data_IF_156944125827
#
_entry.id   IF_156944125827
#
_cell.length_a   1.000
_cell.length_b   1.000
_cell.length_c   1.000
_cell.angle_alpha   90.00
_cell.angle_beta   90.00
_cell.angle_gamma   90.00
#
_symmetry.space_group_name_H-M   'P 1'
#
loop_
_entity.id
_entity.type
_entity.pdbx_description
1 polymer ?
#
# COMPACT_ATOMS: atom_id res chain seq x y z
N UNK A 1 49.36 18.21 28.29
CA UNK A 1 48.12 19.02 27.85
C UNK A 1 47.75 17.83 27.15
N UNK A 2 47.89 17.10 26.63
CA UNK A 2 46.83 16.05 25.66
C UNK A 2 46.00 14.87 26.64
N UNK A 3 46.87 14.32 27.73
CA UNK A 3 46.39 13.26 28.98
C UNK A 3 44.26 13.65 29.31
N UNK A 4 44.65 14.85 29.66
CA UNK A 4 43.38 15.71 29.91
C UNK A 4 42.21 15.87 29.54
N UNK A 5 42.81 16.02 28.12
CA UNK A 5 41.50 15.90 27.43
C UNK A 5 40.78 14.42 27.23
N UNK A 6 42.07 13.38 26.93
CA UNK A 6 41.06 12.37 26.74
C UNK A 6 41.06 11.61 28.01
N UNK A 7 40.40 12.26 29.26
CA UNK A 7 40.08 11.74 30.15
C UNK A 7 38.22 12.25 30.43
N UNK A 8 38.37 13.28 29.76
CA UNK A 8 36.96 14.29 29.40
C UNK A 8 35.64 13.59 28.51
N UNK A 9 36.96 13.52 27.46
CA UNK A 9 36.37 12.66 26.35
C UNK A 9 35.37 10.97 26.80
N UNK A 10 36.66 10.18 27.63
CA UNK A 10 35.82 9.65 28.10
C UNK A 10 35.16 9.31 28.80
N UNK A 11 34.93 10.60 30.32
CA UNK A 11 33.90 10.74 31.02
C UNK A 11 32.80 11.25 29.83
N UNK A 12 32.63 11.95 29.24
CA UNK A 12 31.29 12.13 28.12
C UNK A 12 30.89 10.99 27.55
N UNK A 13 31.42 10.03 27.09
CA UNK A 13 31.35 8.85 26.66
C UNK A 13 30.87 8.08 27.60
N UNK A 14 30.94 7.65 28.47
CA UNK A 14 30.46 7.45 29.53
C UNK A 14 28.90 7.61 29.88
N UNK A 15 29.02 8.63 30.28
CA UNK A 15 27.84 9.28 30.41
C UNK A 15 26.43 8.97 29.16
N UNK A 16 27.08 9.08 27.91
CA UNK A 16 26.00 8.87 27.18
C UNK A 16 25.70 7.46 26.91
N UNK A 17 26.53 6.57 27.09
CA UNK A 17 26.39 5.37 27.17
C UNK A 17 25.45 4.35 28.10
N UNK A 18 25.46 5.38 29.45
CA UNK A 18 24.72 4.98 30.52
C UNK A 18 23.22 5.74 30.36
N UNK A 19 23.44 6.88 29.54
CA UNK A 19 22.01 7.72 29.23
C UNK A 19 21.09 6.31 28.61
N UNK A 20 21.99 6.05 26.90
CA UNK A 20 21.40 4.88 25.85
C UNK A 20 21.32 4.22 26.62
N UNK A 21 21.32 3.22 27.94
CA UNK A 21 20.99 2.33 28.32
C UNK A 21 19.83 2.24 28.58
N UNK A 22 20.18 3.15 30.22
CA UNK A 22 18.87 3.97 30.70
C UNK A 22 17.33 3.90 29.86
N UNK A 23 17.50 4.85 28.92
CA UNK A 23 16.00 4.69 27.57
C UNK A 23 16.28 2.96 27.04
N UNK A 24 17.23 2.46 26.60
CA UNK A 24 16.68 0.85 26.85
C UNK A 24 16.09 0.42 27.30
N UNK A 25 16.39 0.43 28.57
CA UNK A 25 15.67 0.09 29.69
C UNK A 25 14.08 0.55 29.72
N UNK A 26 14.13 1.99 30.14
CA UNK A 26 12.99 2.00 29.65
C UNK A 26 11.94 1.81 28.44
N UNK A 27 12.11 2.02 27.41
CA UNK A 27 11.51 1.19 26.20
C UNK A 27 11.27 -0.48 26.24
N UNK A 28 12.43 -0.74 27.09
CA UNK A 28 11.90 -2.81 27.30
C UNK A 28 10.79 -2.41 28.61
N UNK A 29 10.90 -1.49 29.64
CA UNK A 29 10.42 -2.04 30.04
C UNK A 29 8.09 -1.50 29.88
N UNK A 30 8.60 -0.11 28.91
CA UNK A 30 6.93 0.38 28.18
C UNK A 30 6.34 -0.64 27.65
N UNK A 31 7.30 -1.70 27.08
CA UNK A 31 6.88 -2.72 25.74
C UNK A 31 6.43 -3.85 26.71
N UNK A 32 6.89 -4.26 27.80
CA UNK A 32 6.42 -5.17 28.71
C UNK A 32 4.81 -4.46 29.31
N UNK A 33 4.71 -3.64 29.97
CA UNK A 33 3.95 -2.97 30.14
C UNK A 33 2.25 -2.77 29.37
N UNK A 34 2.50 -2.29 27.98
CA UNK A 34 1.62 -2.44 26.81
C UNK A 34 1.20 -4.10 26.50
N UNK A 35 1.91 -4.61 26.59
CA UNK A 35 2.19 -6.19 26.38
C UNK A 35 0.83 -7.05 27.65
N UNK A 36 1.49 -6.46 28.37
CA UNK A 36 0.65 -6.99 29.74
C UNK A 36 -1.07 -6.51 29.98
N UNK A 37 -1.12 -5.22 29.85
CA UNK A 37 -2.16 -4.46 29.86
C UNK A 37 -3.41 -4.92 28.57
N UNK A 38 -2.35 -5.30 27.36
CA UNK A 38 -3.57 -6.19 26.36
C UNK A 38 -3.96 -7.13 26.77
N UNK A 39 -3.13 -8.33 27.27
CA UNK A 39 -3.06 -9.42 27.98
C UNK A 39 -4.58 -9.52 29.13
N UNK A 40 -4.25 -8.32 29.91
CA UNK A 40 -5.25 -8.47 30.83
C UNK A 40 -6.70 -8.03 30.43
N UNK A 41 -6.60 -6.73 29.19
CA UNK A 41 -7.60 -6.32 28.79
C UNK A 41 -8.39 -7.61 27.88
N UNK A 42 -7.54 -8.65 27.54
CA UNK A 42 -8.29 -9.82 26.48
C UNK A 42 -8.80 -10.95 28.16
N UNK A 43 -7.93 -11.19 29.02
CA UNK A 43 -8.73 -11.61 30.03
C UNK A 43 -10.17 -10.71 31.05
N UNK A 44 -9.92 -10.18 30.35
CA UNK A 44 -11.59 -8.98 31.05
C UNK A 44 -12.73 -9.34 30.05
N UNK A 45 -12.16 -9.44 29.16
CA UNK A 45 -13.11 -9.17 28.03
C UNK A 45 -13.35 -10.89 27.58
N UNK A 46 -13.08 -11.51 28.37
CA UNK A 46 -13.13 -13.22 28.63
C UNK A 46 -14.05 -13.54 29.55
N UNK A 47 -13.84 -13.08 30.58
CA UNK A 47 -14.84 -12.87 31.96
C UNK A 47 -15.64 -12.17 31.83
N UNK A 48 -15.83 -10.72 31.56
CA UNK A 48 -17.14 -10.25 31.55
C UNK A 48 -18.39 -11.15 30.30
N UNK A 49 -17.83 -12.19 29.59
CA UNK A 49 -18.81 -12.77 28.92
C UNK A 49 -19.49 -12.17 27.39
N UNK A 50 -18.93 -10.61 27.42
CA UNK A 50 -18.90 -9.74 26.26
C UNK A 50 -18.68 -11.00 24.91
N UNK A 51 -19.38 -11.29 24.60
CA UNK A 51 -19.14 -12.60 23.29
C UNK A 51 -18.31 -11.42 22.62
N UNK A 52 -17.27 -11.59 21.71
CA UNK A 52 -16.46 -10.32 20.86
C UNK A 52 -17.78 -9.84 20.09
N UNK A 53 -18.07 -9.12 20.04
CA UNK A 53 -18.93 -8.57 18.48
C UNK A 53 -18.37 -9.14 17.31
N UNK A 54 -19.54 -10.10 16.51
CA UNK A 54 -18.79 -10.66 15.85
C UNK A 54 -18.19 -9.57 14.58
N UNK A 55 -17.63 -9.80 14.30
CA UNK A 55 -17.05 -8.49 12.85
C UNK A 55 -18.13 -8.45 12.15
N UNK A 56 -18.48 -6.81 12.53
CA UNK A 56 -20.02 -6.76 11.43
C UNK A 56 -19.79 -7.20 10.07
N UNK A 57 -20.75 -7.89 10.06
CA UNK A 57 -20.73 -8.39 8.62
C UNK A 57 -21.06 -7.47 7.32
N UNK A 58 -20.06 -8.01 6.71
CA UNK A 58 -19.45 -6.44 5.50
C UNK A 58 -20.81 -6.46 5.66
N UNK A 59 -21.52 -5.03 5.24
CA UNK A 59 -22.05 -4.06 4.71
C UNK A 59 -22.59 -4.83 3.47
N UNK A 60 -23.53 -5.37 3.18
CA UNK A 60 -23.48 -5.65 1.60
C UNK A 60 -23.98 -4.67 1.15
N UNK A 61 -23.71 -4.49 -0.21
CA UNK A 61 -23.70 -3.30 -0.95
C UNK A 61 -25.14 -2.95 -1.34
N UNK A 62 -26.06 -4.06 -1.68
CA UNK A 62 -26.94 -4.31 -1.92
C UNK A 62 -27.92 -3.74 0.02
N UNK A 63 -27.70 -3.62 0.92
CA UNK A 63 -27.92 -2.86 1.85
C UNK A 63 -28.39 -1.39 2.10
N UNK A 64 -27.69 -0.97 1.10
CA UNK A 64 -26.77 1.19 1.27
C UNK A 64 -28.43 1.13 0.56
N UNK A 65 -28.62 2.55 0.81
CA UNK A 65 -29.60 3.41 0.12
C UNK A 65 -28.73 3.96 -1.02
N UNK A 66 -29.46 4.49 -1.79
CA UNK A 66 -28.97 4.99 -2.58
C UNK A 66 -28.29 6.56 -2.36
N UNK A 67 -29.15 7.11 -1.10
CA UNK A 67 -28.02 8.69 -1.10
C UNK A 67 -26.51 8.21 -0.06
N UNK A 68 -26.72 7.05 0.56
CA UNK A 68 -25.45 6.68 0.92
C UNK A 68 -24.36 6.13 -0.29
N UNK A 69 -25.09 5.30 -0.67
CA UNK A 69 -23.86 5.06 -1.91
C UNK A 69 -23.93 6.21 -3.32
N UNK A 70 -24.51 7.56 -2.59
CA UNK A 70 -24.08 8.83 -3.45
C UNK A 70 -22.53 9.23 -2.47
N UNK A 71 -22.43 8.98 -1.12
CA UNK A 71 -21.47 9.43 -0.28
C UNK A 71 -20.09 8.91 -0.43
N UNK A 72 -20.26 7.43 -0.77
CA UNK A 72 -19.77 6.89 -1.23
C UNK A 72 -18.42 7.24 -1.63
N UNK A 73 -16.76 6.61 -0.91
CA UNK A 73 -15.37 7.18 -2.26
C UNK A 73 -15.58 6.26 -3.44
N UNK A 74 -14.79 6.78 -4.46
CA UNK A 74 -14.77 6.64 -6.01
C UNK A 74 -15.92 7.07 -7.35
N UNK A 75 -16.52 7.95 -6.84
CA UNK A 75 -17.71 8.44 -7.41
C UNK A 75 -17.27 8.58 -9.08
N UNK A 76 -15.92 9.35 -9.08
CA UNK A 76 -15.25 9.20 -10.36
C UNK A 76 -14.14 8.48 -10.92
N UNK A 77 -13.98 7.57 -9.82
CA UNK A 77 -12.85 6.18 -9.90
C UNK A 77 -12.90 5.62 -11.35
N UNK A 78 -14.32 5.47 -12.52
CA UNK A 78 -14.33 4.59 -13.51
C UNK A 78 -13.80 5.43 -14.48
N UNK A 79 -13.73 6.78 -14.34
CA UNK A 79 -13.23 7.39 -15.61
C UNK A 79 -11.34 7.54 -15.27
N UNK A 80 -11.45 7.50 -13.93
CA UNK A 80 -10.33 7.54 -13.54
C UNK A 80 -9.23 6.28 -13.86
N UNK A 81 -9.60 5.06 -13.48
CA UNK A 81 -9.35 3.66 -14.19
C UNK A 81 -9.47 3.45 -15.67
N UNK A 82 -10.50 4.25 -16.48
CA UNK A 82 -9.90 4.69 -17.92
C UNK A 82 -8.15 5.21 -18.33
N UNK A 83 -8.62 6.20 -17.72
CA UNK A 83 -7.32 7.03 -17.71
C UNK A 83 -5.96 6.65 -17.58
N UNK A 84 -6.04 6.14 -16.37
CA UNK A 84 -4.54 5.13 -15.98
C UNK A 84 -4.25 4.04 -16.97
N UNK A 85 -5.45 3.41 -17.39
CA UNK A 85 -4.86 1.87 -18.61
C UNK A 85 -4.70 2.87 -19.95
N UNK A 86 -5.24 3.73 -20.22
CA UNK A 86 -4.57 4.93 -21.38
C UNK A 86 -3.16 5.27 -21.33
N UNK A 87 -2.86 5.80 -19.87
CA UNK A 87 -1.23 5.96 -19.92
C UNK A 87 -0.43 4.60 -19.92
N UNK A 88 -0.87 3.77 -19.22
CA UNK A 88 -0.25 2.75 -19.07
C UNK A 88 0.12 2.40 -20.75
N UNK A 89 -1.07 2.25 -21.46
CA UNK A 89 -0.98 2.11 -23.14
C UNK A 89 0.27 2.81 -23.33
N UNK A 90 -0.36 4.23 -23.72
CA UNK A 90 0.59 5.63 -24.40
C UNK A 90 2.35 4.95 -24.08
N UNK A 91 2.53 4.92 -22.67
CA UNK A 91 3.73 4.76 -22.49
C UNK A 91 4.47 3.40 -22.84
N UNK A 92 3.48 2.39 -22.71
CA UNK A 92 4.18 1.37 -23.22
C UNK A 92 4.38 1.50 -25.04
N UNK A 93 3.30 2.55 -25.55
CA UNK A 93 3.46 2.69 -26.90
C UNK A 93 4.71 3.73 -27.75
N UNK A 94 5.10 4.72 -26.60
CA UNK A 94 5.65 5.71 -26.64
C UNK A 94 6.52 5.63 -25.44
N UNK A 95 8.03 4.78 -25.80
CA UNK A 95 8.94 4.94 -24.93
C UNK A 95 9.69 6.29 -24.43
N UNK A 96 9.69 6.84 -23.13
CA UNK A 96 10.56 7.79 -22.68
C UNK A 96 12.05 8.04 -23.57
N UNK A 97 12.26 8.81 -24.19
CA UNK A 97 13.41 9.08 -25.22
C UNK A 97 14.78 8.73 -23.75
N UNK A 98 14.42 9.21 -22.54
CA UNK A 98 15.61 8.86 -21.52
C UNK A 98 14.94 7.83 -20.79
N UNK A 99 15.33 6.71 -20.99
CA UNK A 99 14.88 5.78 -20.09
C UNK A 99 15.95 5.54 -18.55
N UNK A 100 15.00 5.45 -17.44
CA UNK A 100 15.85 5.73 -16.31
C UNK A 100 14.64 5.83 -14.66
N UNK A 101 15.45 5.62 -13.88
CA UNK A 101 14.65 5.15 -12.92
C UNK A 101 13.46 6.17 -12.43
N UNK A 102 13.51 7.13 -12.85
CA UNK A 102 12.09 8.29 -12.68
C UNK A 102 11.03 7.76 -13.32
N UNK A 103 11.49 7.48 -15.17
CA UNK A 103 10.16 6.97 -15.96
C UNK A 103 10.02 5.68 -15.35
N UNK A 104 10.70 5.02 -14.87
CA UNK A 104 10.53 3.36 -14.16
C UNK A 104 9.17 3.83 -13.36
N UNK A 105 9.55 4.59 -12.49
CA UNK A 105 8.67 4.89 -11.04
C UNK A 105 7.37 5.66 -11.68
N UNK A 106 7.76 6.43 -12.67
CA UNK A 106 6.00 7.25 -13.06
C UNK A 106 5.25 5.98 -13.59
N UNK A 107 5.39 5.24 -14.38
CA UNK A 107 5.36 3.70 -14.94
C UNK A 107 4.48 3.17 -14.02
N UNK A 108 5.38 2.71 -12.95
CA UNK A 108 4.60 1.97 -11.97
C UNK A 108 3.65 2.56 -11.28
N UNK A 109 4.13 3.97 -11.24
CA UNK A 109 2.81 5.09 -9.96
C UNK A 109 1.47 4.74 -10.76
N UNK A 110 1.30 4.54 -12.39
CA UNK A 110 0.23 4.50 -12.88
C UNK A 110 -0.16 3.14 -12.58
N UNK A 111 0.50 2.23 -12.34
CA UNK A 111 0.06 0.67 -12.19
C UNK A 111 -0.60 0.90 -10.77
N UNK A 112 -0.16 1.28 -9.62
CA UNK A 112 -0.76 1.84 -8.57
C UNK A 112 -2.13 2.42 -8.25
N UNK A 113 -2.40 3.46 -9.03
CA UNK A 113 -3.01 4.06 -9.47
C UNK A 113 -4.40 3.45 -9.87
N UNK A 114 -4.13 2.29 -11.06
CA UNK A 114 -5.46 1.54 -11.61
C UNK A 114 -5.54 0.79 -10.92
N UNK A 115 -4.38 -0.01 -10.15
CA UNK A 115 -4.91 -0.89 -8.32
C UNK A 115 -6.21 -0.51 -7.84
N UNK A 116 -5.42 1.49 -7.14
CA UNK A 116 -6.64 1.77 -6.51
C UNK A 116 -7.73 2.00 -7.18
N UNK A 117 -8.17 3.01 -7.86
CA UNK A 117 -9.48 3.25 -8.94
C UNK A 117 -10.26 1.76 -9.19
N UNK A 118 -9.47 1.02 -9.60
CA UNK A 118 -9.89 -0.43 -10.32
C UNK A 118 -10.93 -0.52 -9.07
N UNK A 119 -10.18 -1.37 -8.14
CA UNK A 119 -11.00 -1.82 -7.11
C UNK A 119 -11.56 -0.82 -6.24
N UNK A 120 -11.35 0.23 -5.93
CA UNK A 120 -13.03 1.08 -5.93
C UNK A 120 -14.18 1.16 -6.97
N UNK A 121 -14.06 0.99 -8.13
CA UNK A 121 -15.22 1.26 -8.79
C UNK A 121 -15.67 0.09 -9.38
N UNK A 122 -14.74 -1.32 -8.91
CA UNK A 122 -15.60 -2.64 -8.96
C UNK A 122 -16.48 -2.56 -6.97
N UNK A 123 -15.99 -2.13 -6.21
CA UNK A 123 -16.28 -2.45 -4.99
C UNK A 123 -17.80 -1.80 -5.18
N UNK A 124 -17.45 0.02 -5.89
CA UNK A 124 -18.94 0.53 -5.81
C UNK A 124 -20.20 -0.45 -6.81
N UNK A 125 -19.58 -0.82 -7.79
CA UNK A 125 -20.46 -1.81 -8.36
C UNK A 125 -21.28 -3.02 -7.83
N UNK A 126 -20.90 -3.25 -6.44
CA UNK A 126 -21.22 -4.31 -5.73
C UNK A 126 -20.05 -5.64 -6.27
N UNK A 127 -19.20 -5.74 -6.74
CA UNK A 127 -18.78 -6.64 -7.27
C UNK A 127 -17.70 -7.20 -5.72
N UNK A 128 -18.31 -8.29 -4.92
CA UNK A 128 -17.60 -8.69 -3.94
C UNK A 128 -15.88 -9.34 -4.14
N UNK A 129 -15.95 -10.00 -5.47
CA UNK A 129 -14.36 -10.13 -5.96
C UNK A 129 -13.56 -8.78 -6.53
N UNK A 130 -13.92 -7.96 -5.78
CA UNK A 130 -13.32 -6.53 -7.02
C UNK A 130 -11.81 -6.63 -6.84
N UNK A 131 -11.35 -7.53 -5.70
CA UNK A 131 -9.47 -7.17 -5.43
C UNK A 131 -9.32 -8.46 -6.32
N UNK A 132 -9.78 -9.68 -6.32
CA UNK A 132 -9.60 -10.58 -7.65
C UNK A 132 -9.63 -9.82 -8.64
N UNK A 133 -10.23 -9.71 -9.17
CA UNK A 133 -10.27 -9.02 -10.44
C UNK A 133 -9.63 -7.78 -10.74
N UNK A 134 -9.30 -6.87 -9.83
CA UNK A 134 -8.44 -6.07 -9.97
C UNK A 134 -6.92 -6.17 -10.18
N UNK A 135 -6.37 -7.17 -9.26
CA UNK A 135 -4.92 -7.86 -9.71
C UNK A 135 -4.70 -9.25 -11.12
N UNK A 136 -6.15 -9.62 -11.67
CA UNK A 136 -5.71 -10.30 -12.63
C UNK A 136 -6.14 -9.68 -13.57
N UNK A 137 -6.45 -8.60 -14.06
CA UNK A 137 -6.45 -7.19 -14.70
C UNK A 137 -5.02 -6.98 -14.94
N UNK A 138 -4.78 -6.27 -13.60
CA UNK A 138 -3.58 -5.62 -13.73
C UNK A 138 -2.50 -6.66 -13.69
N UNK A 139 -2.21 -7.73 -13.29
CA UNK A 139 -1.33 -8.33 -14.53
C UNK A 139 -1.32 -8.81 -15.64
N UNK A 140 -2.44 -9.11 -16.21
CA UNK A 140 -2.85 -8.69 -17.70
C UNK A 140 -2.15 -8.06 -18.26
N UNK A 141 -2.24 -6.42 -17.66
CA UNK A 141 -1.62 -5.16 -18.04
C UNK A 141 -0.28 -5.23 -18.09
N UNK A 142 0.09 -5.64 -17.06
CA UNK A 142 1.78 -5.77 -17.17
C UNK A 142 2.29 -6.75 -18.21
N UNK A 143 1.43 -7.78 -18.35
CA UNK A 143 1.85 -8.75 -19.81
C UNK A 143 1.37 -8.54 -20.78
N UNK A 144 0.90 -7.45 -20.82
CA UNK A 144 0.29 -6.73 -22.20
C UNK A 144 1.34 -5.72 -22.81
N UNK A 145 1.93 -5.34 -21.33
CA UNK A 145 2.77 -4.09 -21.93
C UNK A 145 4.05 -5.00 -22.12
N UNK A 146 4.86 -6.22 -21.48
CA UNK A 146 5.62 -6.88 -22.21
C UNK A 146 5.73 -7.23 -23.52
N UNK A 147 4.27 -7.76 -23.95
CA UNK A 147 4.25 -8.52 -25.18
C UNK A 147 4.03 -7.26 -25.97
N UNK A 148 4.33 -5.89 -25.77
CA UNK A 148 4.09 -4.94 -26.53
C UNK A 148 6.07 -4.53 -27.09
N UNK A 149 6.62 -4.85 -25.84
CA UNK A 149 7.99 -4.62 -26.30
C UNK A 149 8.72 -5.65 -27.01
N UNK A 150 8.12 -7.19 -27.33
CA UNK A 150 8.42 -8.09 -27.68
C UNK A 150 8.14 -8.24 -29.08
N UNK A 151 7.23 -7.89 -29.63
CA UNK A 151 6.33 -7.79 -31.07
C UNK A 151 6.32 -6.29 -31.51
N UNK A 152 6.75 -5.20 -31.04
CA UNK A 152 6.61 -4.10 -31.58
C UNK A 152 7.99 -3.65 -32.52
N UNK A 153 7.79 -2.90 -33.26
CA UNK A 153 8.81 -1.92 -34.34
C UNK A 153 9.85 -2.07 -33.62
N UNK A 154 10.09 -1.58 -32.10
CA UNK A 154 10.96 -1.41 -31.48
C UNK A 154 11.46 -2.14 -30.76
N UNK A 155 11.85 -3.76 -31.16
CA UNK A 155 11.89 -4.85 -30.07
C UNK A 155 13.55 -4.56 -29.62
N UNK A 156 13.83 -3.80 -28.96
CA UNK A 156 15.03 -3.18 -28.44
C UNK A 156 15.71 -4.37 -27.23
N UNK A 157 14.98 -4.67 -27.19
CA UNK A 157 15.04 -6.34 -25.77
C UNK A 157 14.46 -5.63 -24.52
N UNK A 158 14.78 -6.63 -23.54
CA UNK A 158 14.15 -6.12 -22.10
C UNK A 158 15.59 -5.18 -21.42
N UNK A 159 15.06 -4.25 -21.26
CA UNK A 159 16.02 -2.88 -21.14
C UNK A 159 15.68 -3.20 -19.07
N UNK A 160 16.87 -2.91 -18.23
CA UNK A 160 16.57 -3.08 -16.84
C UNK A 160 15.66 -2.73 -16.34
N UNK A 161 15.82 -0.95 -17.42
CA UNK A 161 14.60 -0.12 -16.69
C UNK A 161 13.11 -0.16 -16.72
N UNK A 162 12.72 -1.00 -17.73
CA UNK A 162 11.51 -1.36 -18.22
C UNK A 162 11.17 -2.73 -17.15
N UNK A 163 12.15 -3.66 -17.15
CA UNK A 163 11.73 -5.01 -16.06
C UNK A 163 11.72 -4.01 -14.66
N UNK A 164 12.29 -3.30 -14.24
CA UNK A 164 11.99 -2.62 -13.37
C UNK A 164 10.79 -1.75 -13.35
N UNK A 165 10.15 -1.22 -13.91
CA UNK A 165 8.99 -0.65 -14.57
C UNK A 165 7.80 -1.81 -13.89
N UNK A 166 8.09 -2.54 -14.70
CA UNK A 166 7.01 -4.05 -14.71
C UNK A 166 6.67 -4.47 -13.29
N UNK A 167 8.37 -5.17 -13.16
CA UNK A 167 8.06 -5.51 -11.52
C UNK A 167 7.46 -4.20 -10.52
N UNK A 168 7.77 -3.07 -10.38
CA UNK A 168 7.24 -2.41 -9.56
C UNK A 168 5.56 -2.05 -9.71
N UNK A 169 5.01 -2.18 -10.75
CA UNK A 169 4.21 -1.89 -11.65
C UNK A 169 3.17 -3.03 -11.09
N UNK A 170 3.44 -4.64 -10.89
CA UNK A 170 2.70 -5.14 -10.50
C UNK A 170 2.72 -5.10 -9.08
N UNK A 171 3.65 -4.73 -8.14
CA UNK A 171 3.94 -4.42 -6.62
C UNK A 171 2.61 -3.32 -6.51
N UNK A 172 3.00 -2.32 -7.57
CA UNK A 172 1.93 -0.82 -7.36
C UNK A 172 0.69 -1.13 -7.25
N UNK A 173 -0.01 -2.11 -8.69
CA UNK A 173 -1.23 -2.93 -8.76
C UNK A 173 -1.69 -3.89 -6.92
N UNK A 174 -1.13 -4.34 -6.72
CA UNK A 174 -1.31 -4.84 -5.40
C UNK A 174 -1.79 -3.95 -4.11
N UNK A 175 -0.65 -2.77 -4.35
CA UNK A 175 -0.71 -1.82 -2.86
C UNK A 175 -1.73 -0.86 -3.25
N UNK A 176 -2.29 -0.52 -4.54
CA UNK A 176 -3.21 -0.04 -4.83
C UNK A 176 -4.50 -0.75 -5.03
N UNK A 177 -4.32 -1.63 -5.05
CA UNK A 177 -5.74 -2.45 -4.66
C UNK A 177 -6.14 -2.39 -3.23
N UNK A 178 -5.20 -2.59 -2.71
CA UNK A 178 -5.18 -2.79 -0.96
C UNK A 178 -5.64 -1.63 -0.51
N UNK A 179 -4.76 -0.30 -0.88
CA UNK A 179 -5.67 1.00 -0.54
C UNK A 179 -6.50 1.47 -0.95
N UNK A 180 -7.27 0.97 -2.36
CA UNK A 180 -9.02 1.26 -2.51
C UNK A 180 -9.51 0.43 -1.79
N UNK A 181 -9.37 -0.88 -1.47
CA UNK A 181 -10.27 -1.65 -0.20
C UNK A 181 -10.10 -0.99 1.10
N UNK A 182 -8.97 -0.49 1.95
CA UNK A 182 -9.33 -0.08 2.81
C UNK A 182 -9.96 1.48 2.79
N UNK A 183 -9.81 2.11 1.97
CA UNK A 183 -10.52 3.45 1.42
C UNK A 183 -11.92 3.25 1.46
N UNK A 184 -12.41 2.37 0.88
CA UNK A 184 -13.58 1.95 0.63
C UNK A 184 -14.47 1.27 1.96
N UNK A 185 -13.84 0.53 2.74
CA UNK A 185 -14.07 -0.17 4.36
C UNK A 185 -13.83 1.37 5.19
N UNK A 186 -13.23 2.20 5.07
CA UNK A 186 -13.28 3.30 5.95
C UNK A 186 -14.68 4.44 5.31
N UNK A 187 -14.74 4.66 4.21
CA UNK A 187 -16.57 4.86 3.85
C UNK A 187 -17.23 4.20 4.22
N UNK A 188 -17.07 2.93 4.50
CA UNK A 188 -18.78 2.21 5.19
C UNK A 188 -18.52 2.20 6.33
N UNK A 189 -17.50 2.77 7.46
CA UNK A 189 -17.60 2.64 8.54
C UNK A 189 -18.34 4.13 9.17
N UNK A 190 -18.23 4.99 8.32
CA UNK A 190 -19.04 6.91 8.63
C UNK A 190 -20.42 6.34 8.31
#
# INVERSE_FOLDING_TARGET
MLTTMNRQLRRAQAKQDEKADRDREKKKQARKDKVSAIKERRKQRRLSGVKPEAPKAPVSLSSLTPEQRKKMPGRFSGGFMIATVFFIILQAAVPPEDAGLQSSLVGAGFFLMFGYFSTLFLFRRGNERAFGFTLTSGLALAVGVLFTRLVGPEAGGFDQWFLLMVGLGAVGVVAGAYLGRSVFNAGLRR
#
